data_IF_438619798188
#
_entry.id   IF_438619798188
#
_cell.length_a   1.000
_cell.length_b   1.000
_cell.length_c   1.000
_cell.angle_alpha   90.00
_cell.angle_beta   90.00
_cell.angle_gamma   90.00
#
_symmetry.space_group_name_H-M   'P 1'
#
loop_
_entity.id
_entity.type
_entity.pdbx_description
1 polymer ?
#
# COMPACT_ATOMS: atom_id res chain seq x y z
N UNK A 1 11.32 42.07 13.05
CA UNK A 1 9.91 42.56 13.24
C UNK A 1 8.95 41.24 13.85
N UNK A 2 8.73 41.06 15.14
CA UNK A 2 8.63 40.02 15.76
C UNK A 2 6.86 39.11 15.55
N UNK A 3 6.94 37.81 15.43
CA UNK A 3 5.56 37.20 14.95
C UNK A 3 5.04 37.31 16.03
N UNK A 4 5.09 37.24 17.06
CA UNK A 4 4.68 37.18 18.58
C UNK A 4 4.02 38.83 18.86
N UNK A 5 4.02 39.58 18.18
CA UNK A 5 3.39 40.99 17.73
C UNK A 5 2.43 41.14 16.86
N UNK A 6 2.31 40.30 15.84
CA UNK A 6 1.01 40.26 14.66
C UNK A 6 0.41 39.09 15.61
N UNK A 7 0.51 38.19 16.17
CA UNK A 7 -0.06 36.95 16.74
C UNK A 7 -1.18 37.63 17.60
N UNK A 8 -0.50 39.15 18.76
CA UNK A 8 -1.66 39.50 19.65
C UNK A 8 -2.67 40.51 19.02
N UNK A 9 -2.30 40.80 17.57
CA UNK A 9 -3.50 41.62 16.68
C UNK A 9 -4.59 40.82 16.33
N UNK A 10 -4.47 39.55 16.03
CA UNK A 10 -5.51 38.49 16.27
C UNK A 10 -6.18 38.02 17.09
N UNK A 11 -7.28 38.20 16.78
CA UNK A 11 -8.64 38.34 17.76
C UNK A 11 -8.24 36.91 18.51
N UNK A 12 -8.75 37.04 19.55
CA UNK A 12 -8.03 35.06 19.55
C UNK A 12 -9.63 33.95 19.34
N UNK A 13 -10.63 34.69 18.82
CA UNK A 13 -11.70 34.00 18.06
C UNK A 13 -11.11 33.35 16.56
N UNK A 14 -10.23 34.66 16.06
CA UNK A 14 -9.65 34.25 14.65
C UNK A 14 -8.50 33.29 14.90
N UNK A 15 -7.66 33.42 15.52
CA UNK A 15 -6.53 32.32 15.84
C UNK A 15 -7.18 30.86 15.91
N UNK A 16 -8.09 30.54 16.91
CA UNK A 16 -9.54 29.50 16.86
C UNK A 16 -9.39 29.14 15.92
N UNK A 17 -10.26 29.83 14.63
CA UNK A 17 -10.59 29.65 13.28
C UNK A 17 -9.67 29.33 12.45
N UNK A 18 -8.04 29.74 12.29
CA UNK A 18 -6.63 29.57 11.57
C UNK A 18 -6.40 28.43 12.20
N UNK A 19 -6.36 27.79 13.47
CA UNK A 19 -5.97 26.77 13.84
C UNK A 19 -7.35 25.29 13.76
N UNK A 20 -8.36 25.68 13.48
CA UNK A 20 -9.00 24.32 13.44
C UNK A 20 -9.08 24.35 11.57
N UNK A 21 -8.42 25.51 10.85
CA UNK A 21 -9.11 25.47 9.65
C UNK A 21 -7.32 24.65 9.65
N UNK A 22 -6.44 24.65 10.35
CA UNK A 22 -5.34 24.14 9.56
C UNK A 22 -5.25 22.65 10.07
N UNK A 23 -5.78 21.99 11.52
CA UNK A 23 -6.06 20.86 11.71
C UNK A 23 -6.67 20.02 10.84
N UNK A 24 -8.14 20.79 9.89
CA UNK A 24 -8.62 20.18 9.07
C UNK A 24 -7.70 19.69 8.06
N UNK A 25 -7.28 20.58 7.22
CA UNK A 25 -6.14 20.77 6.26
C UNK A 25 -4.89 19.40 6.98
N UNK A 26 -4.13 19.52 7.45
CA UNK A 26 -3.58 18.24 8.40
C UNK A 26 -4.04 17.00 8.03
N UNK A 27 -5.13 16.74 8.30
CA UNK A 27 -6.28 15.77 8.63
C UNK A 27 -6.43 15.69 7.26
N UNK A 28 -6.87 16.09 6.22
CA UNK A 28 -7.13 15.98 5.19
C UNK A 28 -5.65 15.41 3.69
N UNK A 29 -4.85 16.03 4.73
CA UNK A 29 -3.27 15.79 4.17
C UNK A 29 -2.43 14.27 4.13
N UNK A 30 -3.03 13.92 6.05
CA UNK A 30 -2.85 12.19 6.15
C UNK A 30 -2.86 11.53 4.91
N UNK A 31 -3.84 11.06 3.97
CA UNK A 31 -3.84 9.82 3.06
C UNK A 31 -3.37 10.22 2.45
N UNK A 32 -2.87 11.77 1.31
CA UNK A 32 -1.59 11.97 0.43
C UNK A 32 -0.55 11.72 0.80
N UNK A 33 0.16 11.81 2.09
CA UNK A 33 1.49 11.63 2.84
C UNK A 33 1.48 10.48 2.53
N UNK A 34 0.32 9.75 3.09
CA UNK A 34 0.82 7.68 3.09
C UNK A 34 0.65 7.43 1.69
N UNK A 35 0.17 8.00 0.91
CA UNK A 35 0.28 7.35 -0.83
C UNK A 35 1.85 7.75 -0.78
N UNK A 36 2.08 8.68 -0.56
CA UNK A 36 3.18 9.86 -1.15
C UNK A 36 4.83 8.73 -0.25
N UNK A 37 4.40 7.89 0.80
CA UNK A 37 5.50 7.40 2.04
C UNK A 37 5.55 6.21 1.37
N UNK A 38 4.33 5.26 0.94
CA UNK A 38 3.96 4.38 -0.15
C UNK A 38 4.53 4.13 -0.73
N UNK A 39 4.72 5.02 -1.96
CA UNK A 39 5.21 5.13 -3.00
C UNK A 39 6.69 5.00 -3.34
N UNK A 40 7.24 5.50 -2.53
CA UNK A 40 8.99 5.16 -2.19
C UNK A 40 9.00 3.94 -1.40
N UNK A 41 8.53 3.39 -1.39
CA UNK A 41 9.08 1.50 -0.42
C UNK A 41 8.37 0.83 -0.79
N UNK A 42 9.86 -0.15 -0.33
CA UNK A 42 9.71 -1.69 -1.92
C UNK A 42 8.45 -2.17 -1.57
N UNK A 43 8.07 -3.04 -2.54
CA UNK A 43 6.09 -3.59 -2.46
C UNK A 43 6.39 -4.48 -1.92
N UNK A 44 7.34 -4.95 -1.27
CA UNK A 44 6.96 -6.26 0.05
C UNK A 44 6.68 -6.34 0.84
N UNK A 45 7.43 -4.77 1.64
CA UNK A 45 7.26 -3.71 2.92
C UNK A 45 6.05 -3.16 2.85
N UNK A 46 5.24 -2.64 1.41
CA UNK A 46 3.72 -2.00 1.60
C UNK A 46 2.76 -2.98 1.97
N UNK A 47 3.24 -4.36 1.92
CA UNK A 47 1.92 -5.37 2.02
C UNK A 47 1.46 -6.04 3.65
N UNK A 48 2.70 -5.74 4.21
CA UNK A 48 3.41 -6.04 5.23
C UNK A 48 3.01 -5.20 6.20
N UNK A 49 2.95 -3.93 6.46
CA UNK A 49 3.11 -2.21 7.12
C UNK A 49 2.69 -1.72 6.41
N UNK A 50 1.66 -0.69 7.86
CA UNK A 50 1.33 0.27 7.68
C UNK A 50 2.31 1.42 7.09
N UNK A 51 2.08 2.65 6.14
CA UNK A 51 2.88 3.48 6.09
C UNK A 51 3.38 4.76 7.23
N UNK A 52 3.07 4.13 8.07
CA UNK A 52 3.33 4.90 9.69
C UNK A 52 4.67 4.43 10.13
N UNK A 53 4.72 3.03 9.73
CA UNK A 53 6.02 2.53 10.51
C UNK A 53 7.31 2.35 8.99
N UNK A 54 7.03 3.47 8.07
CA UNK A 54 8.12 3.06 6.73
C UNK A 54 9.48 3.40 7.41
N UNK A 55 9.72 4.01 8.53
CA UNK A 55 11.02 4.54 8.85
C UNK A 55 11.35 2.98 10.22
N UNK A 56 10.85 2.30 10.30
CA UNK A 56 11.04 1.30 11.21
C UNK A 56 10.65 -0.21 10.35
N UNK A 57 11.55 -0.98 11.23
CA UNK A 57 11.71 -2.31 10.35
C UNK A 57 10.50 -3.11 10.40
N UNK A 58 10.15 -3.66 9.18
CA UNK A 58 9.12 -4.47 9.33
C UNK A 58 9.56 -6.15 9.27
N UNK A 59 8.10 -6.86 10.04
CA UNK A 59 8.31 -8.31 10.10
C UNK A 59 7.64 -8.73 9.25
N UNK A 60 8.16 -9.58 8.91
CA UNK A 60 7.12 -10.90 7.42
C UNK A 60 7.35 -12.32 8.02
N UNK A 61 6.27 -13.23 8.37
CA UNK A 61 6.09 -14.13 8.73
C UNK A 61 6.15 -15.03 7.43
N UNK A 62 7.12 -15.72 7.09
CA UNK A 62 6.87 -16.68 6.23
C UNK A 62 7.34 -18.34 6.86
N UNK A 63 6.64 -19.10 5.42
CA UNK A 63 6.61 -20.63 5.61
C UNK A 63 8.12 -21.52 5.04
N UNK A 64 9.38 -21.38 5.87
CA UNK A 64 10.01 -22.75 5.59
C UNK A 64 10.44 -23.56 5.08
N UNK A 65 11.31 -24.55 4.75
CA UNK A 65 11.05 -25.71 5.12
C UNK A 65 12.90 -26.38 5.26
N UNK A 66 12.61 -27.36 6.55
CA UNK A 66 14.33 -27.85 6.03
C UNK A 66 14.82 -28.21 5.18
N UNK A 67 16.19 -29.10 5.30
CA UNK A 67 16.64 -29.82 4.39
C UNK A 67 15.97 -31.33 4.86
N UNK A 68 15.77 -31.92 3.66
CA UNK A 68 15.15 -33.49 3.87
C UNK A 68 16.39 -34.54 4.86
N UNK A 69 15.64 -35.83 4.98
CA UNK A 69 17.06 -36.81 5.71
C UNK A 69 18.14 -37.11 5.16
N UNK A 70 18.26 -36.95 4.29
CA UNK A 70 19.78 -37.24 2.65
C UNK A 70 20.68 -36.03 3.36
N UNK A 71 20.41 -35.31 3.95
CA UNK A 71 21.29 -34.35 4.47
C UNK A 71 22.19 -34.91 5.96
N UNK A 72 21.55 -35.47 6.68
CA UNK A 72 21.48 -35.26 7.90
C UNK A 72 23.09 -35.75 8.20
N UNK A 73 23.51 -35.61 8.93
CA UNK A 73 25.28 -35.70 10.05
C UNK A 73 24.87 -36.34 10.83
N UNK A 74 25.74 -37.54 11.52
CA UNK A 74 25.54 -37.69 12.73
C UNK A 74 26.62 -36.82 13.91
N UNK A 75 26.31 -36.49 14.69
CA UNK A 75 27.08 -35.53 15.40
C UNK A 75 27.43 -36.23 16.86
N UNK A 76 27.68 -37.19 17.38
CA UNK A 76 27.94 -38.10 18.59
C UNK A 76 26.63 -38.93 18.38
N UNK A 77 25.59 -38.72 19.71
CA UNK A 77 24.50 -39.57 20.09
C UNK A 77 23.31 -39.33 19.31
N UNK A 78 23.52 -38.13 18.36
CA UNK A 78 22.68 -36.95 17.48
C UNK A 78 22.82 -37.03 16.19
N UNK A 79 21.35 -37.33 15.18
CA UNK A 79 21.38 -36.57 13.73
C UNK A 79 21.13 -35.22 13.91
N UNK A 80 22.33 -34.55 12.93
CA UNK A 80 22.10 -32.86 12.87
C UNK A 80 21.44 -32.82 11.03
N UNK A 81 20.78 -31.66 10.70
CA UNK A 81 20.67 -30.89 9.78
C UNK A 81 20.83 -30.11 9.74
N UNK A 82 21.80 -29.25 9.15
CA UNK A 82 22.45 -28.03 9.14
C UNK A 82 21.81 -27.46 7.80
N UNK A 83 21.51 -25.97 7.87
CA UNK A 83 20.94 -24.88 6.20
C UNK A 83 20.81 -23.95 6.76
N UNK A 84 20.70 -23.44 5.61
CA UNK A 84 20.55 -21.60 5.94
C UNK A 84 18.34 -21.59 5.35
N UNK A 85 17.65 -20.79 6.42
CA UNK A 85 16.42 -20.84 6.40
C UNK A 85 16.39 -19.36 4.74
N UNK A 86 17.35 -19.09 4.31
CA UNK A 86 17.43 -17.62 3.73
C UNK A 86 17.75 -18.34 2.08
N UNK A 87 16.54 -17.88 0.76
CA UNK A 87 16.92 -18.24 -0.70
C UNK A 87 18.19 -17.48 -0.92
N UNK A 88 19.28 -17.97 -1.57
CA UNK A 88 19.78 -16.84 -2.81
C UNK A 88 19.21 -15.31 -2.75
N UNK A 89 19.52 -14.81 -1.80
CA UNK A 89 19.34 -13.07 -2.08
C UNK A 89 18.44 -12.41 -1.22
N UNK A 90 18.11 -13.53 -0.10
CA UNK A 90 16.99 -12.70 0.45
C UNK A 90 17.88 -12.63 1.83
N UNK A 91 17.66 -11.39 2.04
CA UNK A 91 18.73 -10.72 3.56
C UNK A 91 17.45 -10.42 4.90
N UNK A 92 18.17 -10.89 6.05
CA UNK A 92 17.09 -10.05 7.07
C UNK A 92 17.89 -10.88 7.84
N UNK A 93 17.01 -10.60 9.24
CA UNK A 93 17.12 -10.80 10.63
C UNK A 93 16.03 -11.84 11.18
N UNK A 94 16.33 -13.15 11.41
CA UNK A 94 15.57 -13.77 11.82
C UNK A 94 15.02 -13.33 13.19
N UNK A 95 14.14 -12.36 13.74
CA UNK A 95 13.04 -12.35 14.93
C UNK A 95 13.08 -13.28 16.11
N UNK A 96 12.10 -14.52 15.43
CA UNK A 96 11.38 -15.63 15.77
C UNK A 96 11.38 -16.44 14.94
N UNK A 97 10.91 -17.75 15.28
CA UNK A 97 10.74 -19.46 14.83
C UNK A 97 9.86 -19.90 15.28
N UNK A 98 8.87 -20.90 14.69
CA UNK A 98 7.65 -21.22 15.14
C UNK A 98 7.69 -22.94 14.47
N UNK A 99 6.99 -23.83 14.90
CA UNK A 99 6.45 -25.17 13.74
C UNK A 99 5.54 -25.07 13.53
N UNK A 100 4.22 -24.56 14.29
CA UNK A 100 3.02 -24.25 14.17
C UNK A 100 2.06 -22.99 13.38
N UNK A 101 1.69 -23.17 12.63
CA UNK A 101 0.85 -21.67 11.97
C UNK A 101 0.10 -20.95 13.22
N UNK A 102 -0.24 -21.64 13.92
CA UNK A 102 -1.32 -20.69 15.10
C UNK A 102 0.17 -19.86 15.95
N UNK A 103 1.09 -20.32 15.94
CA UNK A 103 2.15 -20.07 16.60
C UNK A 103 3.49 -19.63 16.23
N UNK A 104 3.90 -18.98 14.64
CA UNK A 104 4.72 -18.86 14.11
C UNK A 104 5.54 -18.14 14.44
N UNK A 105 6.00 -17.50 15.88
CA UNK A 105 6.71 -16.66 16.63
C UNK A 105 7.18 -17.58 18.10
N UNK A 106 6.68 -18.74 18.21
CA UNK A 106 6.87 -19.04 19.74
C UNK A 106 8.20 -19.45 20.00
N UNK A 107 9.57 -19.44 19.31
CA UNK A 107 10.47 -19.02 19.67
C UNK A 107 11.62 -18.20 19.66
N UNK A 108 12.35 -17.41 20.28
CA UNK A 108 12.76 -16.37 19.90
C UNK A 108 14.31 -16.84 18.85
N UNK A 109 14.84 -15.99 18.25
CA UNK A 109 16.14 -16.75 17.29
C UNK A 109 17.33 -16.44 18.02
N UNK A 110 18.35 -17.32 17.69
CA UNK A 110 19.50 -17.38 18.86
C UNK A 110 18.82 -18.71 19.98
N UNK A 111 18.03 -19.10 20.11
CA UNK A 111 17.78 -20.32 21.53
C UNK A 111 17.34 -21.57 20.76
N UNK A 112 17.71 -22.21 21.34
CA UNK A 112 17.73 -23.38 21.02
C UNK A 112 16.44 -23.82 21.57
N UNK A 113 15.70 -24.31 21.29
CA UNK A 113 13.77 -24.28 21.08
C UNK A 113 13.92 -26.10 20.76
N UNK A 114 12.91 -26.70 21.94
CA UNK A 114 12.54 -27.86 21.93
C UNK A 114 10.89 -27.65 21.02
N UNK A 115 10.69 -28.81 20.48
CA UNK A 115 9.93 -28.46 19.57
C UNK A 115 9.03 -29.98 19.75
N UNK A 116 8.91 -30.54 20.69
CA UNK A 116 8.59 -32.00 20.68
C UNK A 116 9.19 -33.09 20.16
N UNK A 117 8.33 -33.96 20.87
CA UNK A 117 8.54 -35.32 20.39
C UNK A 117 10.52 -35.22 20.16
N UNK A 118 11.26 -34.99 21.20
CA UNK A 118 12.81 -34.86 20.93
C UNK A 118 13.30 -34.46 20.13
N UNK A 119 12.71 -33.44 19.64
CA UNK A 119 13.44 -32.66 18.35
C UNK A 119 13.63 -30.96 18.74
N UNK A 120 15.04 -30.99 18.78
CA UNK A 120 15.60 -29.58 19.12
C UNK A 120 15.71 -28.71 17.75
N UNK A 121 15.21 -27.70 17.24
CA UNK A 121 15.36 -26.15 16.56
C UNK A 121 15.98 -25.43 17.41
N UNK A 122 17.28 -24.93 16.67
CA UNK A 122 18.32 -23.86 16.39
C UNK A 122 17.83 -22.85 15.16
N UNK A 123 17.20 -21.77 15.40
CA UNK A 123 17.63 -21.11 13.97
C UNK A 123 18.17 -19.75 14.89
N UNK A 124 19.60 -19.15 13.86
CA UNK A 124 20.27 -17.92 14.23
C UNK A 124 19.73 -16.94 13.89
N UNK A 125 20.08 -16.09 14.53
CA UNK A 125 19.68 -14.94 13.36
C UNK A 125 19.83 -14.45 11.98
N UNK A 126 20.93 -14.95 11.54
CA UNK A 126 21.78 -14.70 10.16
C UNK A 126 21.07 -15.64 9.03
N UNK A 127 20.45 -16.74 9.95
CA UNK A 127 19.29 -17.35 8.61
C UNK A 127 19.61 -19.05 8.92
N UNK A 128 21.23 -19.09 10.02
CA UNK A 128 21.69 -20.30 9.73
C UNK A 128 20.48 -21.88 10.69
N UNK A 129 20.13 -22.50 10.43
CA UNK A 129 19.64 -23.70 11.38
C UNK A 129 20.72 -24.43 11.72
N UNK A 130 20.29 -25.60 13.07
CA UNK A 130 20.44 -26.89 13.43
C UNK A 130 19.37 -27.30 13.84
N UNK A 131 19.13 -28.64 13.21
CA UNK A 131 17.85 -29.18 13.67
C UNK A 131 18.30 -30.72 13.75
N UNK A 132 18.10 -30.93 15.13
CA UNK A 132 18.72 -31.75 15.24
C UNK A 132 17.97 -33.03 16.63
N UNK A 133 18.23 -34.40 16.46
CA UNK A 133 16.97 -35.73 17.45
C UNK A 133 18.00 -36.37 17.75
N UNK A 134 17.64 -37.53 18.70
CA UNK A 134 18.30 -38.28 18.84
C UNK A 134 18.46 -39.81 17.89
N UNK A 135 17.12 -39.40 16.95
CA UNK A 135 16.89 -40.72 16.15
C UNK A 135 17.46 -40.11 14.88
N UNK A 136 17.51 -41.48 13.93
CA UNK A 136 17.78 -40.67 12.37
C UNK A 136 16.32 -40.09 12.28
N UNK A 137 16.78 -38.97 11.34
CA UNK A 137 15.19 -38.21 9.87
C UNK A 137 15.49 -39.18 9.26
N UNK A 138 13.64 -39.23 9.19
CA UNK A 138 13.08 -39.99 8.03
C UNK A 138 12.33 -39.34 7.27
N UNK A 139 11.65 -39.85 5.99
CA UNK A 139 11.35 -39.53 4.38
C UNK A 139 11.72 -38.14 3.87
N UNK A 140 11.38 -37.72 2.98
CA UNK A 140 11.84 -37.23 1.73
C UNK A 140 11.40 -35.39 1.77
N UNK A 141 10.74 -35.13 2.93
CA UNK A 141 10.10 -34.01 2.88
C UNK A 141 10.67 -33.40 3.86
N UNK A 142 11.66 -31.84 3.97
CA UNK A 142 11.96 -31.44 5.11
C UNK A 142 10.67 -31.44 5.95
N UNK A 143 10.27 -30.87 7.61
CA UNK A 143 9.98 -30.31 8.19
C UNK A 143 9.22 -28.84 7.75
N UNK A 144 8.31 -28.37 8.08
CA UNK A 144 7.66 -26.99 7.97
C UNK A 144 7.87 -26.08 8.72
N UNK A 145 8.91 -24.65 9.02
CA UNK A 145 8.72 -24.28 10.21
C UNK A 145 8.48 -22.76 9.69
N UNK A 146 7.89 -21.69 10.63
CA UNK A 146 7.87 -20.68 10.04
C UNK A 146 9.04 -19.67 11.06
N UNK A 147 9.63 -18.85 9.99
CA UNK A 147 10.52 -17.54 10.25
C UNK A 147 9.90 -16.51 10.48
N UNK A 148 10.06 -15.35 11.38
CA UNK A 148 9.79 -13.83 11.23
C UNK A 148 10.81 -13.56 10.91
N UNK A 149 11.14 -12.46 9.74
CA UNK A 149 12.17 -12.03 9.23
C UNK A 149 12.00 -10.28 9.68
N UNK A 150 13.00 -9.88 10.10
CA UNK A 150 12.48 -8.22 10.55
C UNK A 150 13.53 -7.74 9.12
N UNK A 151 13.10 -6.98 8.38
CA UNK A 151 13.94 -6.23 7.34
C UNK A 151 14.21 -4.79 7.44
N UNK A 152 15.17 -4.36 7.21
CA UNK A 152 14.89 -3.09 7.39
C UNK A 152 14.49 -1.79 6.32
N UNK A 153 13.68 -0.53 6.71
CA UNK A 153 13.38 0.35 5.71
C UNK A 153 14.23 0.14 4.50
N UNK A 154 13.55 0.10 3.22
CA UNK A 154 14.22 0.12 2.27
C UNK A 154 13.23 1.64 1.45
N UNK A 155 14.07 2.50 0.67
CA UNK A 155 13.24 3.30 0.29
C UNK A 155 14.04 2.96 -1.22
N UNK A 156 13.06 3.01 -2.03
CA UNK A 156 13.66 2.80 -3.92
C UNK A 156 12.36 3.71 -4.38
N UNK A 157 12.90 4.21 -5.70
CA UNK A 157 12.52 4.40 -6.79
C UNK A 157 11.82 3.06 -8.02
N UNK A 158 11.51 1.89 -7.30
CA UNK A 158 11.32 1.14 -8.65
C UNK A 158 9.58 1.08 -8.69
N UNK A 159 8.90 1.57 -7.70
CA UNK A 159 7.70 1.33 -8.09
C UNK A 159 7.59 2.35 -9.19
N UNK A 160 8.20 3.53 -9.29
CA UNK A 160 7.79 4.53 -10.33
C UNK A 160 8.08 4.02 -11.37
N UNK A 161 9.65 3.35 -11.75
CA UNK A 161 10.17 2.96 -12.86
C UNK A 161 9.08 1.59 -13.41
N UNK A 162 8.83 0.64 -12.56
CA UNK A 162 7.81 -0.28 -12.96
C UNK A 162 6.67 0.34 -13.59
N UNK A 163 5.69 1.59 -13.48
CA UNK A 163 4.76 2.22 -13.64
C UNK A 163 5.15 2.69 -15.10
N UNK A 164 6.45 3.66 -15.02
CA UNK A 164 6.64 4.57 -16.28
C UNK A 164 6.91 3.30 -17.47
N UNK A 165 7.39 2.62 -17.17
CA UNK A 165 8.19 1.37 -17.89
C UNK A 165 7.26 0.43 -18.25
N UNK A 166 6.26 0.48 -18.06
CA UNK A 166 4.81 -0.51 -18.05
C UNK A 166 3.88 -0.42 -19.11
N UNK A 167 4.10 -1.35 -19.95
CA UNK A 167 3.82 -1.39 -21.66
C UNK A 167 1.42 -1.06 -21.00
N UNK A 168 1.34 -0.09 -22.72
CA UNK A 168 0.13 0.36 -22.48
C UNK A 168 -0.01 1.56 -21.26
N UNK A 169 0.62 1.87 -20.15
CA UNK A 169 0.17 3.36 -19.53
C UNK A 169 0.75 4.64 -20.19
N UNK A 170 1.45 4.95 -20.74
CA UNK A 170 1.49 6.01 -21.88
C UNK A 170 0.37 6.17 -22.39
N UNK A 171 -0.09 5.07 -23.64
CA UNK A 171 -1.17 4.98 -24.53
C UNK A 171 -2.73 5.36 -23.57
N UNK A 172 -2.45 5.16 -22.32
CA UNK A 172 -3.52 5.26 -21.78
C UNK A 172 -3.59 6.63 -20.75
N UNK A 173 -2.91 7.10 -20.86
CA UNK A 173 -2.76 8.55 -20.42
C UNK A 173 -3.17 9.66 -21.85
N UNK A 174 -2.52 8.93 -22.94
CA UNK A 174 -2.97 9.77 -24.31
C UNK A 174 -4.01 9.84 -24.24
N UNK A 175 -5.00 8.57 -24.13
CA UNK A 175 -6.42 8.19 -24.68
C UNK A 175 -7.41 8.94 -23.18
N UNK A 176 -6.56 9.48 -22.36
CA UNK A 176 -7.25 9.72 -21.10
C UNK A 176 -7.70 11.50 -21.47
N UNK A 177 -6.16 12.14 -22.36
CA UNK A 177 -6.44 13.46 -22.70
C UNK A 177 -7.26 13.50 -24.01
N UNK A 178 -7.16 12.63 -24.42
CA UNK A 178 -7.86 12.82 -25.76
C UNK A 178 -9.70 13.03 -25.50
N UNK A 179 -9.87 12.43 -24.60
CA UNK A 179 -11.44 12.40 -24.46
C UNK A 179 -11.28 13.59 -23.61
N UNK A 180 -10.73 14.12 -22.68
CA UNK A 180 -10.76 14.86 -21.30
C UNK A 180 -10.49 16.54 -22.09
N UNK A 181 -9.97 16.30 -23.15
CA UNK A 181 -9.59 17.87 -23.32
C UNK A 181 -10.96 18.64 -24.43
N UNK A 182 -10.99 17.91 -25.87
CA UNK A 182 -12.39 18.09 -26.27
C UNK A 182 -13.65 17.98 -25.35
N UNK A 183 -13.73 16.99 -23.94
CA UNK A 183 -15.15 17.19 -23.29
C UNK A 183 -14.54 18.36 -22.06
N UNK A 184 -13.76 19.00 -21.79
CA UNK A 184 -13.57 20.07 -21.34
C UNK A 184 -13.65 21.71 -22.41
N UNK A 185 -13.16 21.60 -23.28
CA UNK A 185 -13.35 23.03 -24.11
C UNK A 185 -14.52 22.92 -24.74
N UNK A 186 -15.29 21.81 -25.33
CA UNK A 186 -16.27 21.93 -26.21
C UNK A 186 -17.81 22.47 -25.30
N UNK A 187 -18.27 21.69 -24.42
CA UNK A 187 -19.32 22.50 -23.27
C UNK A 187 -18.41 23.90 -23.08
N UNK A 188 -17.75 24.03 -22.59
CA UNK A 188 -16.92 25.88 -22.05
C UNK A 188 -17.26 26.18 -23.04
N UNK A 189 -17.25 26.78 -24.38
CA UNK A 189 -17.04 26.90 -25.19
C UNK A 189 -18.87 27.74 -25.74
N UNK A 190 -19.08 26.39 -25.78
CA UNK A 190 -21.04 26.67 -26.21
C UNK A 190 -21.23 26.87 -24.89
N UNK A 191 -21.05 26.68 -23.55
CA UNK A 191 -21.95 27.47 -22.32
C UNK A 191 -21.07 28.58 -22.37
N UNK A 192 -20.37 29.10 -22.79
CA UNK A 192 -19.63 30.61 -23.15
C UNK A 192 -20.58 31.16 -23.68
N UNK A 193 -20.80 30.62 -24.82
CA UNK A 193 -21.30 32.08 -26.02
C UNK A 193 -23.04 32.20 -25.48
N UNK A 194 -23.18 30.57 -24.98
CA UNK A 194 -25.11 30.89 -24.50
C UNK A 194 -24.93 31.76 -23.29
N UNK A 195 -23.74 31.84 -22.19
CA UNK A 195 -23.71 32.82 -21.52
C UNK A 195 -24.29 34.32 -21.99
N UNK A 196 -23.29 34.80 -22.74
CA UNK A 196 -22.93 35.97 -22.95
C UNK A 196 -24.59 36.17 -23.59
N UNK A 197 -24.77 35.32 -24.72
CA UNK A 197 -26.03 35.74 -24.78
C UNK A 197 -27.91 35.95 -23.85
N UNK A 198 -26.99 34.86 -22.72
CA UNK A 198 -28.60 35.08 -22.10
C UNK A 198 -28.16 36.06 -20.71
N UNK A 199 -26.86 36.75 -20.81
CA UNK A 199 -26.86 37.77 -20.33
C UNK A 199 -26.87 39.11 -20.75
N UNK A 200 -26.37 38.92 -21.70
CA UNK A 200 -26.40 40.65 -22.55
C UNK A 200 -27.68 40.61 -23.33
N UNK A 201 -27.98 40.15 -24.22
CA UNK A 201 -28.81 39.91 -25.50
C UNK A 201 -30.56 39.99 -24.91
N UNK A 202 -31.33 40.56 -25.46
CA UNK A 202 -32.96 41.04 -25.01
C UNK A 202 -33.15 40.18 -26.19
N UNK A 203 -34.22 38.89 -26.17
CA UNK A 203 -34.96 38.53 -27.22
C UNK A 203 -35.99 37.51 -26.46
N UNK A 204 -36.91 37.37 -26.90
CA UNK A 204 -38.13 36.92 -26.92
C UNK A 204 -37.51 35.26 -26.87
N UNK A 205 -38.13 35.01 -25.71
CA UNK A 205 -38.24 33.60 -24.88
C UNK A 205 -36.81 33.19 -23.80
N UNK A 206 -35.92 34.40 -23.64
CA UNK A 206 -34.96 34.27 -22.67
C UNK A 206 -35.48 34.03 -21.22
N UNK A 207 -36.52 34.00 -20.88
CA UNK A 207 -36.47 33.83 -18.99
C UNK A 207 -36.95 32.32 -18.99
N UNK A 208 -37.76 31.89 -20.58
CA UNK A 208 -37.74 30.78 -20.88
C UNK A 208 -36.88 29.40 -20.37
N UNK A 209 -35.72 29.70 -21.40
CA UNK A 209 -34.28 29.56 -21.58
C UNK A 209 -33.59 29.40 -20.05
N UNK A 210 -33.85 30.14 -19.52
CA UNK A 210 -32.67 30.29 -17.78
C UNK A 210 -33.35 29.47 -17.21
N UNK A 211 -34.83 29.63 -16.86
CA UNK A 211 -35.82 28.64 -16.30
C UNK A 211 -35.65 27.60 -16.45
N UNK A 212 -34.81 26.85 -17.85
CA UNK A 212 -34.96 25.40 -18.38
C UNK A 212 -33.44 24.90 -17.50
N UNK A 213 -32.32 26.30 -18.12
CA UNK A 213 -31.14 25.18 -17.93
C UNK A 213 -30.83 25.20 -15.95
N UNK A 214 -31.99 26.40 -15.38
CA UNK A 214 -31.77 26.26 -14.19
C UNK A 214 -32.33 25.20 -13.29
N UNK A 215 -33.42 24.51 -14.08
CA UNK A 215 -34.28 23.24 -13.58
C UNK A 215 -33.55 22.19 -13.99
N UNK A 216 -32.56 22.66 -15.54
CA UNK A 216 -32.00 21.37 -15.70
C UNK A 216 -30.98 20.75 -14.54
N UNK A 217 -29.89 21.49 -13.87
CA UNK A 217 -29.21 21.53 -13.14
C UNK A 217 -29.20 20.72 -12.03
N UNK A 218 -30.85 21.06 -11.65
CA UNK A 218 -31.12 20.07 -10.21
C UNK A 218 -31.35 18.58 -10.47
N UNK A 219 -31.30 18.16 -11.60
CA UNK A 219 -31.33 16.94 -12.02
C UNK A 219 -30.10 16.20 -11.70
N UNK A 220 -30.14 15.08 -10.69
CA UNK A 220 -28.57 14.80 -10.18
C UNK A 220 -28.49 13.27 -11.53
N UNK A 221 -26.81 13.62 -11.82
CA UNK A 221 -26.11 13.12 -13.04
C UNK A 221 -26.16 11.24 -12.61
N UNK A 222 -26.85 10.89 -11.15
CA UNK A 222 -26.59 9.57 -11.15
C UNK A 222 -27.94 8.88 -11.50
N UNK A 223 -28.80 9.77 -11.88
CA UNK A 223 -30.18 9.14 -12.50
C UNK A 223 -30.63 8.78 -13.62
N UNK A 224 -29.07 9.91 -14.60
CA UNK A 224 -29.31 9.43 -16.16
C UNK A 224 -28.13 8.40 -16.38
N UNK A 225 -27.91 7.76 -15.39
CA UNK A 225 -26.69 6.95 -15.58
C UNK A 225 -27.52 5.39 -16.67
N UNK A 226 -28.48 4.76 -15.84
CA UNK A 226 -28.82 3.73 -16.43
C UNK A 226 -29.49 4.27 -17.69
N UNK A 227 -30.55 4.83 -18.14
CA UNK A 227 -30.96 4.94 -19.31
C UNK A 227 -29.53 5.09 -20.35
N UNK A 228 -28.59 6.10 -20.12
CA UNK A 228 -27.10 5.93 -20.99
C UNK A 228 -26.68 4.57 -21.46
N UNK A 229 -26.83 3.96 -20.17
CA UNK A 229 -26.28 2.98 -20.53
C UNK A 229 -27.03 2.15 -21.33
N UNK A 230 -28.36 1.86 -21.30
CA UNK A 230 -28.74 1.36 -22.27
C UNK A 230 -29.19 2.09 -23.81
N UNK A 231 -29.08 3.30 -23.86
CA UNK A 231 -29.10 3.92 -24.95
C UNK A 231 -27.64 3.27 -25.85
N UNK A 232 -26.46 3.29 -24.92
CA UNK A 232 -25.55 3.04 -25.66
C UNK A 232 -24.97 1.43 -25.96
N UNK A 233 -25.74 0.73 -25.12
CA UNK A 233 -25.84 -0.74 -25.27
C UNK A 233 -26.85 -1.71 -26.42
N UNK A 234 -27.65 -0.73 -26.78
CA UNK A 234 -29.08 -0.90 -27.70
C UNK A 234 -28.36 -0.38 -29.38
N UNK A 235 -27.31 0.26 -29.27
CA UNK A 235 -26.89 0.96 -30.56
C UNK A 235 -25.60 -0.30 -30.86
#
# INVERSE_FOLDING_TARGET
>A
MNIFKRLRRVGLPRLIVHASVLVVVLLWLLPTLGILVSSLRDKDQITVSGWWTAFSSSEQTSAVRLADASVQKQDGSRYVISGNVFESGQGGKVAAFGVRVQEPTAFKAGEAADIGDGETLLVNTDGTYEYSKAASFEGSRGKRVYISVATPPVFTLDNYRTVLTSEGIGQSFVNSLTVAVPATVIPILIAAFAAYALSWMSFSGRNLLIAMVVGLIVVPLQMSLIPLLRLYNEI
#
